data_IF_035195081726
#
_entry.id   IF_035195081726
#
_cell.length_a   1.000
_cell.length_b   1.000
_cell.length_c   1.000
_cell.angle_alpha   90.00
_cell.angle_beta   90.00
_cell.angle_gamma   90.00
#
_symmetry.space_group_name_H-M   'P 1'
#
loop_
_entity.id
_entity.type
_entity.pdbx_description
1 polymer ?
#
# COMPACT_ATOMS: atom_id res chain seq x y z
N UNK A 1 7.52 46.23 64.13
CA UNK A 1 7.91 45.23 64.65
C UNK A 1 8.29 44.36 63.13
N UNK A 2 9.44 44.08 63.12
CA UNK A 2 10.52 43.24 62.30
C UNK A 2 9.96 41.99 61.67
N UNK A 3 8.75 41.63 60.54
CA UNK A 3 9.39 40.65 60.13
C UNK A 3 10.48 39.88 59.20
N UNK A 4 11.07 39.12 59.84
CA UNK A 4 12.41 38.30 59.12
C UNK A 4 11.69 38.04 57.34
N UNK A 5 12.71 38.63 56.29
CA UNK A 5 12.80 37.75 55.73
C UNK A 5 13.68 36.16 55.49
N UNK A 6 12.94 35.06 55.09
CA UNK A 6 13.33 33.87 55.19
C UNK A 6 13.97 33.56 53.95
N UNK A 7 15.58 33.77 53.86
CA UNK A 7 16.37 32.99 53.35
C UNK A 7 16.12 31.97 52.62
N UNK A 8 15.68 32.35 51.06
CA UNK A 8 15.88 30.93 50.19
C UNK A 8 16.93 30.45 50.17
N UNK A 9 17.22 29.04 50.35
CA UNK A 9 18.63 29.01 50.00
C UNK A 9 17.93 28.32 48.47
N UNK A 10 19.03 29.01 47.42
CA UNK A 10 19.53 28.31 46.35
C UNK A 10 19.76 27.31 46.48
N UNK A 11 18.93 26.15 45.87
CA UNK A 11 19.38 25.04 45.65
C UNK A 11 20.47 24.82 45.10
N UNK A 12 21.88 24.21 45.61
CA UNK A 12 22.83 23.66 44.78
C UNK A 12 22.74 23.03 43.70
N UNK A 13 23.16 23.57 42.38
CA UNK A 13 22.86 23.15 41.37
C UNK A 13 23.30 21.54 41.18
N UNK A 14 22.89 20.44 41.32
CA UNK A 14 23.17 19.14 40.84
C UNK A 14 23.29 18.81 39.77
N UNK A 15 24.39 18.47 39.28
CA UNK A 15 24.91 18.34 37.90
C UNK A 15 25.24 16.57 37.95
N UNK A 16 24.87 15.81 36.48
CA UNK A 16 25.34 14.62 36.65
C UNK A 16 26.07 14.72 35.31
N UNK A 17 27.65 14.65 35.90
CA UNK A 17 28.81 14.50 35.06
C UNK A 17 28.89 12.94 33.88
N UNK A 18 28.81 13.08 32.63
CA UNK A 18 29.50 12.21 31.74
C UNK A 18 30.85 12.31 31.43
N UNK A 19 31.44 10.80 31.40
CA UNK A 19 32.68 10.93 30.64
C UNK A 19 32.77 10.16 29.41
N UNK A 20 33.21 10.65 28.65
CA UNK A 20 33.28 10.11 27.11
C UNK A 20 34.94 10.15 26.98
N UNK A 21 35.40 8.86 26.69
CA UNK A 21 37.00 8.79 26.25
C UNK A 21 36.72 8.59 24.58
N UNK A 22 37.55 9.43 24.27
CA UNK A 22 37.90 9.16 22.72
C UNK A 22 39.19 8.47 22.09
N UNK A 23 39.51 7.33 21.64
CA UNK A 23 40.83 7.47 21.46
C UNK A 23 41.12 7.80 19.83
N UNK A 24 42.28 7.99 19.34
CA UNK A 24 42.67 8.46 18.14
C UNK A 24 43.97 7.72 17.39
N UNK A 25 43.49 6.89 17.00
CA UNK A 25 45.19 6.20 16.61
C UNK A 25 45.39 7.00 15.23
N UNK A 26 46.65 7.45 15.21
CA UNK A 26 47.37 8.20 14.48
C UNK A 26 48.53 6.99 14.53
N UNK A 27 48.85 6.41 13.08
CA UNK A 27 49.69 5.32 13.12
C UNK A 27 50.64 5.65 11.89
N UNK A 28 52.35 5.92 12.30
CA UNK A 28 53.23 6.48 11.60
C UNK A 28 54.11 5.43 11.24
N UNK A 29 54.60 5.27 9.75
CA UNK A 29 56.09 3.98 9.93
C UNK A 29 57.02 4.50 10.89
N UNK A 30 57.62 3.30 11.36
CA UNK A 30 59.12 3.54 11.87
C UNK A 30 59.02 4.52 12.73
N UNK A 31 59.45 4.49 14.38
CA UNK A 31 60.45 4.42 15.02
C UNK A 31 59.59 3.59 16.47
N UNK A 32 60.30 2.73 16.72
CA UNK A 32 59.94 2.39 18.52
C UNK A 32 60.56 3.41 19.99
N UNK A 33 59.83 4.53 19.76
CA UNK A 33 59.72 4.70 21.18
C UNK A 33 58.72 5.71 21.13
N UNK A 34 58.07 5.85 22.37
CA UNK A 34 56.69 6.79 22.73
C UNK A 34 55.36 6.36 21.67
N UNK A 35 54.22 5.41 22.06
CA UNK A 35 53.13 5.60 21.48
C UNK A 35 52.70 6.48 22.63
N UNK A 36 52.54 7.83 22.15
CA UNK A 36 51.82 8.83 23.49
C UNK A 36 50.12 9.06 22.82
N UNK A 37 49.45 7.71 23.55
CA UNK A 37 47.75 8.03 23.00
C UNK A 37 47.66 9.55 23.71
N UNK A 38 47.03 10.12 23.24
CA UNK A 38 46.40 11.25 23.09
C UNK A 38 44.81 11.56 23.89
N UNK A 39 45.02 10.63 24.92
CA UNK A 39 43.93 10.75 25.62
C UNK A 39 42.73 12.42 25.93
N UNK A 40 42.57 12.63 24.87
CA UNK A 40 41.00 13.52 25.14
C UNK A 40 40.00 13.10 25.94
N UNK A 41 39.57 14.03 27.12
CA UNK A 41 38.64 13.68 27.75
C UNK A 41 37.49 14.80 27.66
N UNK A 42 36.68 14.69 26.83
CA UNK A 42 35.50 16.12 27.05
C UNK A 42 34.08 15.83 28.51
N UNK A 43 33.90 16.80 29.51
CA UNK A 43 33.00 16.18 30.27
C UNK A 43 31.73 17.13 29.91
N UNK A 44 30.86 16.38 29.75
CA UNK A 44 29.59 16.90 29.64
C UNK A 44 28.56 16.71 31.15
N UNK A 45 28.45 18.08 31.89
CA UNK A 45 27.71 18.63 32.79
C UNK A 45 26.23 18.84 32.18
N UNK A 46 25.34 17.79 32.85
CA UNK A 46 24.02 17.90 32.46
C UNK A 46 23.16 18.48 33.87
N UNK A 47 22.66 19.62 33.82
CA UNK A 47 21.76 20.20 34.61
C UNK A 47 20.70 19.46 35.16
N UNK A 48 20.31 19.09 36.60
CA UNK A 48 18.83 18.00 36.83
C UNK A 48 18.31 19.15 37.46
N UNK A 49 17.67 20.10 37.41
CA UNK A 49 17.27 21.28 37.77
C UNK A 49 16.62 22.18 36.48
N UNK A 50 16.03 22.73 36.34
CA UNK A 50 15.23 23.71 35.19
C UNK A 50 14.85 23.69 34.02
N UNK A 51 14.99 22.28 33.76
CA UNK A 51 14.59 21.54 32.73
C UNK A 51 12.78 21.48 31.94
N UNK A 52 12.19 22.12 31.39
CA UNK A 52 11.25 22.15 30.78
C UNK A 52 10.93 20.53 30.24
N UNK A 53 9.11 20.66 30.68
CA UNK A 53 8.58 19.24 29.87
C UNK A 53 8.65 19.15 28.73
N UNK A 54 9.10 18.00 27.81
CA UNK A 54 9.20 17.97 26.63
C UNK A 54 7.40 18.20 26.16
N UNK A 55 7.08 17.95 24.76
CA UNK A 55 5.91 18.11 24.78
C UNK A 55 5.64 16.77 24.40
N UNK A 56 4.55 15.82 24.39
CA UNK A 56 3.27 14.42 24.10
C UNK A 56 3.87 14.60 22.27
N UNK A 57 3.91 15.73 21.82
CA UNK A 57 3.89 15.48 20.18
C UNK A 57 5.07 15.96 20.12
N UNK A 58 6.23 15.77 20.70
CA UNK A 58 7.40 15.92 20.10
C UNK A 58 7.98 15.20 18.90
N UNK A 59 7.63 13.65 19.10
CA UNK A 59 7.77 12.65 17.80
C UNK A 59 6.72 12.46 17.44
N UNK A 60 6.62 12.21 15.87
CA UNK A 60 5.23 11.65 14.64
C UNK A 60 5.65 11.57 13.34
N UNK A 61 4.89 10.68 12.60
CA UNK A 61 5.22 10.32 11.57
C UNK A 61 4.12 11.38 10.38
N UNK A 62 5.10 11.76 8.99
CA UNK A 62 5.00 12.19 8.20
C UNK A 62 4.25 11.45 7.01
N UNK A 63 2.93 11.22 6.87
CA UNK A 63 2.60 10.03 5.66
C UNK A 63 1.70 11.04 4.11
N UNK A 64 2.52 10.92 3.27
CA UNK A 64 2.08 11.18 1.70
C UNK A 64 1.74 9.84 1.35
N UNK A 65 1.04 9.20 -0.07
CA UNK A 65 0.79 8.16 -0.48
C UNK A 65 1.97 8.15 -1.34
N UNK A 66 1.96 6.69 -0.90
CA UNK A 66 2.90 5.75 -1.69
C UNK A 66 2.59 4.27 -1.35
N UNK A 67 2.23 3.78 -1.79
CA UNK A 67 1.99 2.29 -1.37
C UNK A 67 0.61 1.73 -0.97
N UNK A 68 -0.49 0.98 -1.68
CA UNK A 68 -1.78 0.11 -1.69
C UNK A 68 -0.76 -0.99 -2.03
N UNK A 69 -0.54 -2.18 -1.39
CA UNK A 69 -0.03 -3.71 -1.23
C UNK A 69 -0.84 -4.49 -1.76
N UNK A 70 -2.40 -3.79 -1.82
CA UNK A 70 -3.27 -4.24 -2.22
C UNK A 70 -3.16 -4.35 -3.91
N UNK A 71 -2.86 -5.79 -4.72
CA UNK A 71 -3.21 -5.52 -6.16
C UNK A 71 -4.80 -4.95 -6.46
N UNK A 72 -4.90 -3.59 -6.64
CA UNK A 72 -5.88 -3.35 -7.20
C UNK A 72 -5.73 -3.07 -8.74
N UNK A 73 -6.54 -4.07 -8.88
CA UNK A 73 -6.24 -3.77 -10.82
C UNK A 73 -7.57 -2.59 -10.73
N UNK A 74 -7.47 -1.66 -10.37
CA UNK A 74 -8.27 -0.70 -10.86
C UNK A 74 -7.82 0.31 -11.81
N UNK A 75 -8.86 -0.09 -13.03
CA UNK A 75 -9.15 0.36 -14.60
C UNK A 75 -9.27 1.70 -14.49
N UNK A 76 -9.52 2.88 -13.46
CA UNK A 76 -10.04 4.27 -12.69
C UNK A 76 -9.21 5.38 -12.91
N UNK A 77 -8.25 5.00 -13.61
CA UNK A 77 -7.20 5.62 -13.89
C UNK A 77 -6.85 6.29 -15.08
N UNK A 78 -6.96 5.81 -16.03
CA UNK A 78 -6.44 5.86 -17.65
C UNK A 78 -7.63 6.85 -18.31
N UNK A 79 -8.24 7.64 -17.31
CA UNK A 79 -9.42 8.58 -18.77
C UNK A 79 -8.98 9.68 -18.44
N UNK A 80 -7.93 10.30 -17.58
CA UNK A 80 -6.98 11.49 -17.14
C UNK A 80 -5.53 11.91 -17.56
N UNK A 81 -5.05 11.33 -18.21
CA UNK A 81 -3.75 10.82 -18.39
C UNK A 81 -3.54 10.76 -20.08
N UNK A 82 -2.77 11.93 -20.28
CA UNK A 82 -2.58 12.18 -22.05
C UNK A 82 -1.19 11.23 -21.95
N UNK A 83 -0.85 10.75 -21.54
CA UNK A 83 0.67 10.05 -21.44
C UNK A 83 0.20 8.83 -21.16
N UNK A 84 0.58 7.78 -22.13
CA UNK A 84 0.81 6.12 -22.35
C UNK A 84 1.47 5.59 -21.16
N UNK A 85 2.48 6.19 -20.72
CA UNK A 85 3.90 5.83 -20.67
C UNK A 85 4.23 5.27 -18.98
N UNK A 86 2.80 5.60 -17.35
CA UNK A 86 3.58 5.87 -16.36
C UNK A 86 2.02 5.54 -15.34
N UNK A 87 1.20 4.01 -16.31
CA UNK A 87 0.13 3.34 -15.00
C UNK A 87 0.82 2.34 -14.45
N UNK A 88 0.41 2.08 -13.57
CA UNK A 88 1.11 0.23 -13.04
C UNK A 88 0.67 0.03 -14.69
N UNK A 89 2.52 -0.41 -15.18
CA UNK A 89 2.70 -0.61 -16.42
C UNK A 89 1.48 -1.45 -17.05
N UNK A 90 0.73 -1.35 -18.20
CA UNK A 90 0.10 -2.34 -19.05
C UNK A 90 1.01 -3.78 -19.05
N UNK A 91 2.31 -3.95 -18.83
CA UNK A 91 2.74 -4.83 -19.00
C UNK A 91 2.81 -6.11 -17.16
N UNK A 92 1.96 -5.54 -16.54
CA UNK A 92 1.71 -6.46 -15.47
C UNK A 92 0.42 -7.16 -15.71
N UNK A 93 -0.63 -6.38 -16.58
CA UNK A 93 -1.29 -7.48 -17.45
C UNK A 93 -0.70 -8.26 -18.09
N UNK A 94 -1.18 -9.59 -18.21
CA UNK A 94 -0.83 -10.28 -19.50
C UNK A 94 -2.17 -11.31 -19.42
N UNK A 95 -2.20 -11.40 -20.90
CA UNK A 95 -3.56 -12.53 -21.18
C UNK A 95 -2.44 -13.51 -21.76
N UNK A 96 -3.37 -14.95 -22.30
CA UNK A 96 -2.62 -15.96 -22.99
C UNK A 96 -3.14 -15.67 -24.60
N UNK A 97 -1.42 -16.57 -25.37
CA UNK A 97 -1.93 -15.75 -26.86
C UNK A 97 -3.03 -16.31 -27.44
N UNK A 98 -3.84 -15.90 -28.11
CA UNK A 98 -4.60 -15.83 -28.63
C UNK A 98 -6.11 -15.14 -28.55
N UNK A 99 -5.97 -14.84 -27.20
CA UNK A 99 -7.23 -14.02 -26.57
C UNK A 99 -6.56 -12.13 -26.22
N UNK A 100 -7.61 -11.33 -26.61
CA UNK A 100 -7.25 -9.69 -26.47
C UNK A 100 -7.73 -9.13 -24.93
N UNK A 101 -6.75 -8.36 -24.97
CA UNK A 101 -7.14 -7.79 -23.19
C UNK A 101 -6.70 -6.36 -23.81
N UNK A 102 -8.16 -5.22 -23.16
CA UNK A 102 -8.25 -3.92 -23.77
C UNK A 102 -8.90 -3.52 -22.75
N UNK A 103 -8.65 -2.14 -22.64
CA UNK A 103 -9.83 -1.41 -21.73
C UNK A 103 -10.81 -0.73 -22.78
N UNK A 104 -12.01 -1.12 -21.68
CA UNK A 104 -13.04 -0.43 -22.74
C UNK A 104 -14.24 1.01 -21.72
N UNK A 105 -13.86 2.26 -22.29
CA UNK A 105 -14.94 3.08 -21.63
C UNK A 105 -16.29 3.31 -21.82
N UNK A 106 -16.93 2.37 -22.52
CA UNK A 106 -18.21 2.70 -23.12
C UNK A 106 -19.20 1.75 -21.67
N UNK A 107 -18.16 0.66 -21.27
CA UNK A 107 -18.87 -0.55 -20.26
C UNK A 107 -18.15 -0.35 -18.97
N UNK A 108 -18.75 0.54 -17.88
CA UNK A 108 -18.01 0.87 -16.98
C UNK A 108 -19.00 0.32 -15.61
N UNK A 109 -18.41 -0.09 -14.59
CA UNK A 109 -18.94 -0.21 -13.49
C UNK A 109 -19.48 1.09 -12.67
N UNK A 110 -18.74 2.39 -12.75
CA UNK A 110 -19.66 3.46 -12.17
C UNK A 110 -19.12 4.56 -12.72
N UNK A 111 -19.93 5.54 -12.54
CA UNK A 111 -19.23 7.10 -13.19
C UNK A 111 -17.38 7.40 -13.00
N UNK A 112 -17.40 6.78 -11.58
CA UNK A 112 -16.30 7.06 -10.88
C UNK A 112 -15.01 6.57 -11.39
N UNK A 113 -15.47 5.13 -11.77
CA UNK A 113 -14.41 3.81 -12.02
C UNK A 113 -14.78 3.83 -13.39
N UNK A 114 -13.68 4.34 -14.05
CA UNK A 114 -13.61 4.30 -15.74
C UNK A 114 -12.24 4.21 -16.23
N UNK A 115 -11.79 3.52 -17.16
CA UNK A 115 -12.49 2.63 -18.40
C UNK A 115 -12.55 1.08 -17.08
N UNK A 116 -13.18 -0.33 -17.58
CA UNK A 116 -13.12 -1.15 -17.27
C UNK A 116 -12.19 -2.31 -18.09
N UNK A 117 -11.87 -3.68 -17.46
CA UNK A 117 -10.93 -4.43 -18.25
C UNK A 117 -11.93 -5.26 -18.83
N UNK A 118 -11.66 -5.27 -20.42
CA UNK A 118 -11.90 -6.16 -21.18
C UNK A 118 -11.23 -7.27 -22.07
N UNK A 119 -11.69 -8.48 -21.71
CA UNK A 119 -11.71 -9.71 -22.61
C UNK A 119 -12.17 -10.29 -23.88
N UNK A 120 -11.68 -9.93 -24.85
CA UNK A 120 -12.37 -10.59 -26.14
C UNK A 120 -11.95 -12.22 -25.93
N UNK A 121 -12.67 -13.01 -26.33
CA UNK A 121 -12.42 -14.74 -26.79
C UNK A 121 -12.82 -14.85 -28.19
N UNK A 122 -12.32 -15.00 -29.08
CA UNK A 122 -12.27 -15.60 -30.04
C UNK A 122 -13.27 -16.53 -30.29
N UNK A 123 -14.00 -16.85 -31.36
CA UNK A 123 -15.00 -17.70 -31.59
C UNK A 123 -14.12 -18.88 -31.95
N UNK A 124 -14.60 -20.34 -31.26
CA UNK A 124 -14.12 -22.00 -31.12
C UNK A 124 -12.68 -21.56 -30.06
N UNK A 125 -12.74 -21.02 -29.31
CA UNK A 125 -11.92 -21.18 -27.98
C UNK A 125 -12.11 -21.93 -27.26
N UNK A 126 -11.78 -23.19 -27.25
CA UNK A 126 -11.84 -24.17 -26.11
C UNK A 126 -10.98 -24.18 -25.14
N UNK A 127 -9.69 -23.70 -25.01
CA UNK A 127 -9.16 -23.54 -23.68
C UNK A 127 -9.22 -22.69 -22.94
N UNK A 128 -8.58 -23.08 -21.63
CA UNK A 128 -8.75 -21.69 -20.59
C UNK A 128 -8.27 -20.54 -21.13
N UNK A 129 -8.59 -19.62 -20.60
CA UNK A 129 -8.68 -18.26 -20.48
C UNK A 129 -7.55 -17.43 -19.52
N UNK A 130 -6.51 -17.10 -19.84
CA UNK A 130 -6.08 -16.41 -18.42
C UNK A 130 -5.80 -15.22 -18.46
N UNK A 131 -5.67 -14.24 -17.65
CA UNK A 131 -5.13 -13.13 -17.22
C UNK A 131 -4.59 -12.87 -15.47
N UNK A 132 -3.33 -11.76 -15.65
CA UNK A 132 -2.67 -11.94 -15.02
C UNK A 132 -2.06 -10.70 -14.08
N UNK A 133 -1.70 -10.43 -12.91
CA UNK A 133 -1.22 -8.92 -12.83
C UNK A 133 0.12 -9.54 -11.56
N UNK A 134 0.92 -8.86 -12.09
CA UNK A 134 2.49 -8.49 -11.50
C UNK A 134 2.52 -8.67 -10.10
N UNK A 135 1.66 -7.32 -9.79
CA UNK A 135 1.46 -6.43 -8.39
C UNK A 135 2.78 -5.18 -8.83
N UNK A 136 2.90 -4.60 -7.68
CA UNK A 136 3.68 -3.53 -7.53
C UNK A 136 5.04 -4.29 -7.34
N UNK A 137 6.15 -4.67 -8.52
CA UNK A 137 7.39 -5.29 -8.60
C UNK A 137 7.03 -6.65 -7.73
N UNK A 138 5.64 -7.92 -7.90
CA UNK A 138 5.98 -8.92 -7.23
C UNK A 138 4.53 -8.64 -6.34
N UNK A 139 4.01 -9.54 -6.05
CA UNK A 139 2.65 -9.70 -5.08
C UNK A 139 3.87 -10.42 -3.56
N UNK A 140 3.90 -9.99 -2.53
CA UNK A 140 4.77 -10.46 -1.53
C UNK A 140 3.95 -11.53 -0.93
N UNK A 141 4.09 -13.09 -0.94
CA UNK A 141 3.43 -13.89 0.03
C UNK A 141 3.99 -14.18 1.15
N UNK A 142 3.03 -14.39 2.26
CA UNK A 142 3.14 -14.30 3.72
C UNK A 142 2.46 -16.01 3.63
N UNK A 143 2.97 -16.70 4.41
CA UNK A 143 1.67 -18.05 5.00
C UNK A 143 0.26 -16.85 5.46
N UNK A 144 -0.31 -16.84 4.81
CA UNK A 144 -1.76 -16.07 5.49
C UNK A 144 -3.03 -16.30 4.62
N UNK A 145 -4.23 -16.07 4.74
CA UNK A 145 -5.56 -15.57 3.79
C UNK A 145 -5.45 -14.90 3.30
N UNK A 146 -5.41 -14.95 1.97
CA UNK A 146 -5.77 -13.80 1.40
C UNK A 146 -7.30 -13.61 0.80
N UNK A 147 -7.63 -12.45 0.79
CA UNK A 147 -9.22 -11.68 0.32
C UNK A 147 -8.81 -11.75 -1.30
N UNK A 148 -9.50 -12.03 -1.92
CA UNK A 148 -9.91 -11.75 -3.19
C UNK A 148 -11.14 -11.33 -3.84
N UNK A 149 -11.55 -10.09 -4.41
CA UNK A 149 -12.44 -9.52 -4.86
C UNK A 149 -12.24 -8.99 -5.67
N UNK A 150 -13.63 -9.05 -6.67
CA UNK A 150 -13.85 -8.21 -8.39
C UNK A 150 -14.84 -8.12 -8.85
N UNK A 151 -15.15 -7.40 -9.59
CA UNK A 151 -16.73 -7.51 -10.27
C UNK A 151 -16.26 -7.51 -11.85
N UNK A 152 -17.13 -8.28 -12.20
CA UNK A 152 -17.27 -9.19 -13.67
C UNK A 152 -18.85 -9.19 -14.32
N UNK A 153 -18.88 -8.91 -15.71
CA UNK A 153 -19.62 -8.92 -16.15
C UNK A 153 -19.82 -9.33 -17.53
N UNK A 154 -21.00 -9.93 -17.99
CA UNK A 154 -21.29 -10.66 -19.19
C UNK A 154 -21.67 -12.40 -18.68
N UNK A 155 -22.03 -12.82 -19.86
CA UNK A 155 -22.88 -14.13 -19.53
C UNK A 155 -21.56 -15.35 -18.88
N UNK A 156 -21.13 -15.75 -17.95
CA UNK A 156 -20.37 -16.47 -17.47
C UNK A 156 -21.38 -17.89 -16.44
N UNK A 157 -21.18 -18.76 -16.29
CA UNK A 157 -21.73 -19.67 -15.67
C UNK A 157 -20.98 -21.04 -15.69
N UNK A 158 -20.26 -21.38 -14.44
CA UNK A 158 -18.68 -22.08 -14.22
C UNK A 158 -18.21 -21.78 -12.87
N UNK A 159 -17.03 -22.02 -12.92
CA UNK A 159 -15.90 -22.25 -12.20
C UNK A 159 -14.64 -21.34 -12.45
N UNK A 160 -13.83 -20.21 -11.68
CA UNK A 160 -12.99 -19.50 -12.09
C UNK A 160 -11.62 -20.10 -11.24
N UNK A 161 -10.82 -19.96 -11.73
CA UNK A 161 -9.02 -20.31 -10.63
C UNK A 161 -8.54 -18.92 -10.32
N UNK A 162 -8.68 -18.98 -9.39
CA UNK A 162 -7.67 -18.19 -8.37
C UNK A 162 -6.21 -18.55 -8.31
N UNK A 163 -5.05 -17.70 -8.89
CA UNK A 163 -3.91 -18.38 -8.13
C UNK A 163 -2.98 -17.41 -8.03
N UNK A 164 -2.21 -17.62 -7.33
CA UNK A 164 -1.11 -16.81 -6.77
C UNK A 164 0.48 -17.99 -7.54
N UNK A 165 0.72 -17.48 -8.27
CA UNK A 165 2.39 -18.28 -9.14
C UNK A 165 3.74 -17.22 -8.87
N UNK A 166 4.59 -17.83 -8.97
CA UNK A 166 5.92 -17.44 -8.60
C UNK A 166 6.43 -16.72 -9.86
N UNK A 167 6.58 -15.54 -9.92
CA UNK A 167 6.88 -15.00 -10.75
C UNK A 167 8.19 -15.23 -11.54
N UNK A 168 8.75 -15.60 -11.28
CA UNK A 168 9.89 -16.38 -12.48
C UNK A 168 9.85 -17.80 -11.98
N UNK A 169 9.55 -18.55 -11.28
CA UNK A 169 9.54 -20.09 -11.29
C UNK A 169 8.27 -20.63 -12.12
N UNK A 170 7.15 -19.94 -12.69
CA UNK A 170 6.00 -20.31 -12.69
C UNK A 170 5.26 -21.25 -11.66
N UNK A 171 5.73 -21.45 -10.38
CA UNK A 171 5.09 -22.57 -9.71
C UNK A 171 3.99 -22.17 -8.85
N UNK A 172 2.71 -22.70 -8.77
CA UNK A 172 1.81 -22.15 -8.29
C UNK A 172 1.82 -22.44 -6.67
N UNK A 173 1.61 -21.58 -5.66
CA UNK A 173 1.78 -20.98 -4.67
C UNK A 173 0.35 -21.12 -3.65
N UNK A 174 -0.22 -20.97 -4.32
CA UNK A 174 -2.02 -20.99 -4.18
C UNK A 174 -3.08 -21.26 -5.39
N UNK A 175 -3.56 -22.11 -5.30
CA UNK A 175 -4.89 -22.29 -6.02
C UNK A 175 -6.02 -21.94 -5.25
N UNK A 176 -7.02 -21.75 -5.83
CA UNK A 176 -8.66 -21.69 -5.55
C UNK A 176 -9.51 -21.41 -6.62
N UNK A 177 -10.93 -22.21 -6.97
CA UNK A 177 -11.82 -22.48 -7.54
C UNK A 177 -13.04 -21.85 -6.65
N UNK A 178 -13.60 -21.06 -7.68
CA UNK A 178 -14.51 -20.35 -7.45
C UNK A 178 -15.74 -20.40 -8.11
N UNK A 179 -16.68 -20.93 -7.99
CA UNK A 179 -17.95 -21.31 -8.85
C UNK A 179 -19.21 -19.88 -8.73
N UNK A 180 -19.88 -19.31 -9.74
CA UNK A 180 -20.20 -18.68 -9.86
C UNK A 180 -21.27 -18.52 -11.51
N UNK A 181 -22.64 -17.63 -11.19
CA UNK A 181 -22.79 -17.09 -12.50
C UNK A 181 -23.19 -15.36 -12.21
N UNK A 182 -22.77 -15.00 -13.81
CA UNK A 182 -22.60 -13.48 -13.75
C UNK A 182 -23.52 -13.58 -15.66
N UNK A 183 -24.13 -12.29 -15.60
CA UNK A 183 -24.91 -11.78 -16.60
C UNK A 183 -24.82 -10.55 -17.33
N UNK A 184 -25.27 -10.12 -17.99
CA UNK A 184 -25.06 -8.85 -18.50
C UNK A 184 -25.14 -7.17 -17.81
N UNK A 185 -25.53 -7.79 -16.52
CA UNK A 185 -25.00 -6.51 -14.95
C UNK A 185 -23.71 -7.37 -14.76
N UNK A 186 -23.40 -6.10 -13.47
CA UNK A 186 -22.21 -6.17 -13.24
C UNK A 186 -22.74 -7.33 -11.63
N UNK A 187 -21.66 -8.15 -11.63
CA UNK A 187 -21.71 -9.38 -10.55
C UNK A 187 -20.48 -9.20 -9.30
N UNK A 188 -20.39 -8.85 -8.26
CA UNK A 188 -19.70 -9.07 -7.43
C UNK A 188 -19.39 -10.17 -7.09
N UNK A 189 -17.65 -10.44 -7.16
CA UNK A 189 -17.69 -11.63 -6.52
C UNK A 189 -16.41 -11.42 -5.26
N UNK A 190 -16.69 -12.50 -4.15
CA UNK A 190 -15.98 -12.25 -3.01
C UNK A 190 -15.15 -13.56 -2.37
N UNK A 191 -13.74 -13.76 -2.70
CA UNK A 191 -14.22 -15.11 -1.41
C UNK A 191 -12.01 -14.79 -0.66
N UNK A 192 -11.59 -16.05 -0.26
CA UNK A 192 -10.96 -15.91 0.64
C UNK A 192 -10.00 -17.24 0.51
N UNK A 193 -8.63 -17.17 0.07
CA UNK A 193 -7.29 -18.24 -0.19
C UNK A 193 -6.01 -18.34 0.62
N UNK A 194 -5.99 -19.03 0.96
CA UNK A 194 -4.70 -19.42 1.74
C UNK A 194 -3.27 -19.49 1.08
N UNK A 195 -1.99 -19.13 0.91
CA UNK A 195 -1.00 -19.25 0.22
C UNK A 195 0.36 -19.46 1.10
N UNK A 196 1.02 -20.52 0.25
CA UNK A 196 2.39 -20.39 1.20
C UNK A 196 3.51 -19.73 0.50
N UNK A 197 4.49 -19.41 1.87
CA UNK A 197 5.16 -18.31 1.49
C UNK A 197 5.66 -18.51 0.42
N UNK A 198 6.65 -17.75 -0.34
CA UNK A 198 8.05 -18.06 -1.09
C UNK A 198 7.94 -16.56 -2.11
N UNK A 199 8.64 -15.55 -1.76
CA UNK A 199 9.03 -14.39 -2.39
C UNK A 199 8.20 -13.40 -3.12
N UNK A 200 8.75 -13.34 -4.56
CA UNK A 200 7.21 -12.94 -5.42
C UNK A 200 6.63 -13.30 -6.47
N UNK A 201 5.20 -13.38 -6.61
CA UNK A 201 4.56 -13.95 -7.23
C UNK A 201 4.10 -12.80 -8.13
N UNK A 202 2.92 -13.73 -8.76
CA UNK A 202 1.89 -12.90 -9.72
C UNK A 202 0.45 -13.67 -9.51
N UNK A 203 -0.24 -12.70 -9.33
CA UNK A 203 -1.84 -13.00 -9.20
C UNK A 203 -2.41 -13.41 -10.51
N UNK A 204 -2.83 -14.27 -10.60
CA UNK A 204 -4.13 -14.88 -12.12
C UNK A 204 -5.28 -15.01 -11.73
N UNK A 205 -6.04 -15.30 -12.57
CA UNK A 205 -7.60 -15.88 -12.53
C UNK A 205 -7.36 -16.62 -14.08
N UNK A 206 -8.30 -17.79 -14.14
CA UNK A 206 -8.26 -18.31 -15.14
C UNK A 206 -9.87 -19.17 -15.08
N UNK A 207 -10.58 -18.84 -16.38
CA UNK A 207 -11.83 -19.28 -16.92
C UNK A 207 -11.98 -19.86 -18.35
N UNK A 208 -12.66 -20.57 -18.36
CA UNK A 208 -13.51 -21.70 -19.50
C UNK A 208 -13.46 -20.82 -20.82
N UNK A 209 -12.57 -20.93 -21.17
CA UNK A 209 -12.98 -19.94 -22.54
C UNK A 209 -13.85 -20.71 -23.70
N UNK A 210 -14.42 -21.70 -23.33
CA UNK A 210 -15.52 -22.28 -24.54
C UNK A 210 -16.84 -22.52 -23.79
N UNK A 211 -17.16 -21.40 -23.16
CA UNK A 211 -18.22 -20.82 -22.22
C UNK A 211 -18.50 -19.58 -22.70
N UNK A 212 -17.61 -18.92 -23.05
CA UNK A 212 -17.79 -17.16 -23.68
C UNK A 212 -16.95 -17.21 -24.87
N UNK A 213 -16.48 -18.21 -25.68
CA UNK A 213 -16.48 -18.43 -27.30
C UNK A 213 -17.19 -17.44 -28.16
N UNK A 214 -16.29 -16.39 -28.99
CA UNK A 214 -17.52 -15.14 -29.95
C UNK A 214 -18.14 -14.38 -28.75
N UNK A 215 -17.36 -13.99 -27.53
CA UNK A 215 -17.86 -12.92 -26.86
C UNK A 215 -16.74 -12.30 -25.84
N UNK A 216 -17.53 -11.54 -24.86
CA UNK A 216 -16.40 -10.90 -23.96
C UNK A 216 -16.96 -10.83 -22.48
N UNK A 217 -16.11 -10.76 -21.78
CA UNK A 217 -16.32 -10.54 -20.24
C UNK A 217 -15.37 -8.94 -19.75
N UNK A 218 -15.95 -8.47 -18.84
CA UNK A 218 -15.51 -7.38 -17.84
C UNK A 218 -15.14 -7.60 -17.19
N UNK A 219 -14.08 -7.41 -16.66
CA UNK A 219 -13.77 -7.35 -15.30
C UNK A 219 -13.72 -5.48 -14.54
N UNK A 220 -13.46 -4.98 -13.50
CA UNK A 220 -13.41 -3.91 -12.65
C UNK A 220 -13.35 -4.14 -11.02
N UNK A 221 -12.27 -3.36 -10.98
CA UNK A 221 -11.99 -3.62 -8.87
C UNK A 221 -11.75 -4.56 -8.62
N UNK A 222 -10.34 -5.61 -9.41
CA UNK A 222 -9.84 -6.73 -9.11
C UNK A 222 -9.13 -6.57 -7.75
N UNK A 223 -9.51 -6.79 -6.71
CA UNK A 223 -8.15 -6.89 -5.43
C UNK A 223 -7.85 -7.67 -4.84
N UNK A 224 -6.86 -7.75 -4.26
CA UNK A 224 -6.11 -8.86 -3.47
C UNK A 224 -5.56 -7.84 -2.37
N UNK A 225 -6.31 -9.19 -0.83
CA UNK A 225 -5.89 -8.38 0.03
C UNK A 225 -5.25 -9.46 0.93
N UNK A 226 -3.84 -9.45 1.62
CA UNK A 226 -3.25 -10.13 2.37
C UNK A 226 -4.18 -9.91 3.67
N UNK A 227 -3.91 -10.32 4.82
CA UNK A 227 -4.25 -9.91 6.39
C UNK A 227 -4.16 -8.28 6.30
N UNK A 228 -5.09 -7.70 6.89
CA UNK A 228 -4.75 -6.25 7.50
C UNK A 228 -4.07 -5.79 8.62
N UNK A 229 -4.13 -4.97 9.11
CA UNK A 229 -3.85 -4.35 10.19
C UNK A 229 -4.45 -4.13 11.17
N UNK A 230 -4.90 -4.67 12.11
CA UNK A 230 -6.03 -4.86 13.36
C UNK A 230 -7.84 -5.53 12.76
N UNK A 231 -7.17 -6.54 11.41
CA UNK A 231 -8.14 -7.27 10.44
C UNK A 231 -9.21 -5.96 9.97
N UNK A 232 -8.59 -4.83 9.60
CA UNK A 232 -9.53 -3.43 9.23
C UNK A 232 -9.70 -3.99 7.71
N UNK A 233 -11.28 -4.27 7.26
CA UNK A 233 -11.15 -3.86 5.61
C UNK A 233 -10.71 -2.90 4.81
N UNK A 234 -10.05 -3.20 3.41
CA UNK A 234 -8.98 -1.92 2.81
C UNK A 234 -8.40 -1.18 4.12
N UNK A 235 -8.00 -2.03 4.45
CA UNK A 235 -6.83 -1.65 5.59
C UNK A 235 -5.28 -1.41 5.12
N UNK A 236 -4.19 -1.46 5.93
CA UNK A 236 -2.78 -1.62 5.65
C UNK A 236 -2.42 -2.81 5.72
N UNK A 237 -1.54 -3.19 5.25
CA UNK A 237 -0.64 -4.60 5.80
C UNK A 237 -0.28 -4.75 6.79
N UNK A 238 -0.39 -5.91 7.72
CA UNK A 238 -0.01 -6.23 9.00
C UNK A 238 1.78 -5.33 9.65
N UNK A 239 2.89 -6.19 8.53
CA UNK A 239 3.77 -5.68 8.80
C UNK A 239 4.26 -4.16 8.90
N UNK A 240 3.63 -3.43 7.92
CA UNK A 240 3.47 -1.81 7.83
C UNK A 240 2.65 -1.52 8.70
N UNK A 241 1.70 -1.69 9.49
CA UNK A 241 0.95 -1.87 10.78
C UNK A 241 1.67 -1.69 11.74
N UNK A 242 2.56 -2.76 12.04
CA UNK A 242 3.29 -2.92 12.93
C UNK A 242 4.65 -2.53 13.44
N UNK A 243 5.27 -1.77 12.09
CA UNK A 243 5.98 -0.96 12.12
C UNK A 243 6.20 0.42 12.38
N UNK A 244 4.50 0.59 11.77
CA UNK A 244 3.96 2.14 12.23
C UNK A 244 4.06 2.37 13.72
N UNK A 245 3.39 1.52 14.03
CA UNK A 245 3.26 1.54 15.68
C UNK A 245 4.28 1.17 16.56
N UNK A 246 5.08 0.44 15.88
CA UNK A 246 6.04 0.93 17.08
C UNK A 246 7.29 1.36 17.04
N UNK A 247 7.13 2.16 15.76
CA UNK A 247 7.38 3.93 16.26
C UNK A 247 7.33 4.52 17.00
N UNK A 248 6.23 4.20 17.71
CA UNK A 248 5.91 4.78 18.63
C UNK A 248 5.34 6.34 18.46
N UNK A 249 4.84 7.06 17.48
CA UNK A 249 4.66 8.65 17.03
C UNK A 249 3.43 8.65 17.61
N UNK A 250 3.47 10.13 18.12
CA UNK A 250 2.14 10.37 18.56
C UNK A 250 1.27 10.83 17.84
N UNK A 251 1.80 11.44 17.02
CA UNK A 251 1.09 11.76 15.82
C UNK A 251 1.10 11.42 14.14
N UNK A 252 0.31 11.83 13.50
CA UNK A 252 0.53 11.65 11.85
C UNK A 252 -0.20 12.83 11.12
N UNK A 253 0.43 13.17 10.49
CA UNK A 253 0.51 14.23 9.16
C UNK A 253 -0.10 13.85 8.25
N UNK A 254 -1.54 13.93 7.83
CA UNK A 254 -1.81 13.45 6.43
C UNK A 254 -3.31 14.40 6.05
N UNK A 255 -3.24 14.28 4.83
CA UNK A 255 -3.00 13.92 3.73
C UNK A 255 -1.62 14.92 3.10
N UNK A 256 -0.36 14.72 3.32
CA UNK A 256 0.50 15.56 3.65
C UNK A 256 1.74 15.88 2.44
N UNK A 257 2.35 16.97 2.34
CA UNK A 257 3.48 17.18 1.23
C UNK A 257 2.95 17.71 -0.28
N UNK A 258 3.32 17.57 -0.61
CA UNK A 258 3.13 17.99 -1.97
C UNK A 258 1.90 17.69 -2.94
N UNK A 259 1.63 16.07 -2.69
CA UNK A 259 0.66 14.73 -2.88
C UNK A 259 -1.19 15.57 -2.32
N UNK A 260 -0.72 16.72 -1.66
CA UNK A 260 -1.83 17.69 -1.14
C UNK A 260 -2.83 18.37 -2.00
N UNK A 261 -1.73 18.91 -2.21
CA UNK A 261 -2.06 20.33 -3.47
C UNK A 261 -2.00 19.51 -4.97
N UNK A 262 -1.74 18.85 -5.61
CA UNK A 262 -1.93 18.64 -7.08
C UNK A 262 -1.55 19.23 -8.18
N UNK A 263 -1.07 18.87 -9.30
CA UNK A 263 -0.19 19.46 -10.31
C UNK A 263 -1.14 20.62 -11.09
N UNK A 264 -2.50 20.57 -10.42
CA UNK A 264 -3.39 21.61 -10.96
C UNK A 264 -4.35 21.58 -9.75
N UNK A 265 -5.28 22.80 -10.20
CA UNK A 265 -6.79 22.77 -9.41
C UNK A 265 -8.03 21.36 -9.59
N UNK A 266 -7.59 20.21 -10.68
CA UNK A 266 -8.34 19.67 -10.57
C UNK A 266 -8.02 18.14 -10.02
N UNK A 267 -6.38 18.29 -9.57
CA UNK A 267 -5.46 17.15 -9.88
C UNK A 267 -5.53 17.29 -8.40
N UNK A 268 -6.09 18.21 -7.36
CA UNK A 268 -5.67 18.31 -6.20
C UNK A 268 -6.03 17.19 -5.17
N UNK A 269 -5.84 16.55 -3.99
CA UNK A 269 -6.46 16.03 -3.43
C UNK A 269 -7.85 16.27 -2.46
N UNK A 270 -8.84 15.85 -2.73
CA UNK A 270 -10.38 15.83 -2.79
C UNK A 270 -11.15 14.79 -1.80
N UNK A 271 -10.82 15.41 -0.03
CA UNK A 271 -11.03 14.04 0.80
C UNK A 271 -12.59 13.42 0.97
N UNK A 272 -13.42 13.75 -0.33
CA UNK A 272 -14.80 13.31 -0.25
C UNK A 272 -14.62 12.33 -1.17
N UNK A 273 -14.06 12.42 -2.41
CA UNK A 273 -13.63 11.54 -3.17
C UNK A 273 -12.59 10.01 -2.49
N UNK A 274 -12.57 10.41 -1.45
CA UNK A 274 -11.33 9.30 -0.53
C UNK A 274 -12.72 8.59 0.45
N UNK A 275 -13.76 8.92 0.17
CA UNK A 275 -14.54 8.10 1.49
C UNK A 275 -15.65 7.52 1.28
N UNK A 276 -15.90 6.81 1.30
CA UNK A 276 -17.30 5.38 1.18
C UNK A 276 -17.45 4.46 0.25
N UNK A 277 -18.10 3.44 -0.37
CA UNK A 277 -17.38 2.24 -1.51
C UNK A 277 -16.72 2.66 -2.36
N UNK A 278 -15.81 2.06 -2.43
CA UNK A 278 -14.19 1.88 -3.31
C UNK A 278 -14.68 1.92 -5.33
N UNK A 279 -16.09 1.46 -5.42
CA UNK A 279 -16.50 2.20 -6.63
C UNK A 279 -16.56 3.29 -6.56
N UNK A 280 -16.86 4.37 -5.66
CA UNK A 280 -17.23 5.30 -6.33
C UNK A 280 -16.06 6.43 -6.02
N UNK A 281 -15.15 5.53 -5.70
CA UNK A 281 -13.54 6.76 -5.76
C UNK A 281 -12.85 6.61 -6.86
N UNK A 282 -12.95 7.82 -7.32
CA UNK A 282 -12.54 7.96 -8.87
C UNK A 282 -10.68 7.51 -9.04
N UNK A 283 -10.09 7.88 -7.95
CA UNK A 283 -8.87 8.19 -7.85
C UNK A 283 -8.58 9.71 -8.51
N UNK A 284 -7.06 9.59 -8.66
CA UNK A 284 -7.00 10.88 -9.30
C UNK A 284 -5.02 10.46 -9.36
N UNK A 285 -4.40 11.85 -10.69
CA UNK A 285 -3.17 11.48 -10.40
C UNK A 285 -2.73 12.41 -9.60
N UNK A 286 -1.18 11.71 -8.83
CA UNK A 286 -0.70 12.18 -8.12
C UNK A 286 0.22 13.11 -8.21
N UNK A 287 1.29 13.63 -7.57
CA UNK A 287 2.40 14.37 -7.62
C UNK A 287 3.85 13.98 -8.11
N UNK A 288 3.64 12.90 -7.88
CA UNK A 288 4.79 11.47 -8.01
C UNK A 288 4.54 10.85 -9.47
N UNK A 289 4.60 11.41 -10.76
CA UNK A 289 3.94 10.49 -11.83
C UNK A 289 3.40 9.47 -11.60
N UNK A 290 2.85 9.03 -10.93
CA UNK A 290 1.76 7.91 -11.16
C UNK A 290 0.45 7.78 -10.39
N UNK A 291 -0.56 7.00 -10.72
CA UNK A 291 -1.95 7.77 -10.24
C UNK A 291 -2.21 7.16 -8.78
N UNK A 292 -2.93 7.33 -7.97
CA UNK A 292 -3.86 7.28 -6.80
C UNK A 292 -5.21 6.68 -7.15
N UNK A 293 -5.42 5.07 -6.30
CA UNK A 293 -6.62 5.16 -6.36
C UNK A 293 -7.48 5.91 -5.41
N UNK A 294 -6.87 6.75 -4.14
CA UNK A 294 -7.15 6.92 -3.19
C UNK A 294 -8.88 6.07 -2.24
N UNK A 295 -7.95 5.02 -2.48
CA UNK A 295 -8.67 3.63 -1.15
C UNK A 295 -8.02 3.87 -0.03
N UNK A 296 -6.54 4.14 0.12
CA UNK A 296 -5.98 4.69 1.62
C UNK A 296 -6.59 6.56 1.73
N UNK A 297 -7.67 6.31 1.84
CA UNK A 297 -8.68 7.52 2.29
C UNK A 297 -9.21 7.69 3.40
N UNK A 298 -9.62 8.77 3.40
CA UNK A 298 -10.52 9.33 5.19
C UNK A 298 -11.67 8.25 5.17
N UNK A 299 -11.79 7.30 6.27
CA UNK A 299 -12.94 6.64 6.68
C UNK A 299 -13.77 7.39 7.34
N UNK A 300 -15.48 7.16 6.81
CA UNK A 300 -16.09 7.81 7.31
C UNK A 300 -16.34 6.62 9.18
N UNK A 301 -16.66 7.07 9.87
CA UNK A 301 -16.57 6.48 10.89
C UNK A 301 -17.39 5.47 11.09
N UNK A 302 -16.39 4.82 11.83
CA UNK A 302 -17.23 2.53 11.69
C UNK A 302 -18.59 2.33 11.90
N UNK A 303 -19.04 3.30 12.00
CA UNK A 303 -20.71 2.94 12.27
C UNK A 303 -21.57 3.04 11.22
N UNK A 304 -21.88 3.06 10.09
CA UNK A 304 -23.43 2.81 9.84
C UNK A 304 -23.96 1.11 9.71
N UNK A 305 -24.81 0.84 10.82
CA UNK A 305 -25.79 -0.14 10.70
C UNK A 305 -25.44 -1.34 11.45
N UNK A 306 -25.53 -1.57 13.02
CA UNK A 306 -25.35 -2.64 13.24
C UNK A 306 -27.02 -3.01 13.07
N UNK A 307 -27.45 -3.87 12.92
CA UNK A 307 -28.86 -4.12 12.54
C UNK A 307 -29.03 -5.41 13.87
#
# INVERSE_FOLDING_TARGET
MIRSATSRTVPSKRYKNYHILIFILVNPPLLLASLVTSVHSATLNVSTIGANASSPLLYGMMFRTSIILATAVSTANSSKTTDSRRLPRPNSLRIRSGTSLSQDTTVNLTTAIQPSLKISVPSGTTASVRFSNSGYDGVPVDAGTYANCFYIKGNYSGTVTLQLVGSTSGTVFASHDVTFTSSTAWTYVETGFTASPDGRHLWQLLFDGSKVAGSSLWFDLVQLFPETYHGRFNGICNDVGEFLEAIGGSFLRFPGGNNLEGESLGARWKWNETIGPLENRPGRQGDWSYPNTDALGKIPNPFPNTS
#
